data_IF_154820065456
#
_entry.id   IF_154820065456
#
_cell.length_a   1.000
_cell.length_b   1.000
_cell.length_c   1.000
_cell.angle_alpha   90.00
_cell.angle_beta   90.00
_cell.angle_gamma   90.00
#
_symmetry.space_group_name_H-M   'P 1'
#
loop_
_entity.id
_entity.type
_entity.pdbx_description
1 polymer ?
#
# COMPACT_ATOMS: atom_id res chain seq x y z
N UNK A 1 -18.16 -14.63 0.51
CA UNK A 1 -16.65 -13.93 0.00
C UNK A 1 -16.14 -13.61 1.46
N UNK A 2 -15.02 -14.23 2.26
CA UNK A 2 -14.34 -13.32 3.30
C UNK A 2 -13.77 -12.61 3.43
N UNK A 3 -13.89 -11.59 4.28
CA UNK A 3 -12.64 -10.13 4.76
C UNK A 3 -11.36 -10.22 4.55
N UNK A 4 -10.89 -11.79 4.60
CA UNK A 4 -9.27 -11.89 4.47
C UNK A 4 -9.09 -13.15 3.25
N UNK A 5 -7.86 -13.60 2.88
CA UNK A 5 -7.85 -14.53 1.67
C UNK A 5 -7.56 -16.11 2.56
N UNK A 6 -8.30 -16.96 2.66
CA UNK A 6 -8.30 -18.26 3.42
C UNK A 6 -8.11 -19.08 2.62
N UNK A 7 -7.03 -20.49 2.43
CA UNK A 7 -7.32 -21.23 1.94
C UNK A 7 -7.10 -23.11 2.80
N UNK A 8 -8.22 -23.55 2.36
CA UNK A 8 -8.30 -25.12 3.06
C UNK A 8 -7.05 -25.60 2.83
N UNK A 9 -6.03 -25.60 1.57
CA UNK A 9 -5.16 -26.69 1.27
C UNK A 9 -4.22 -25.73 0.65
N UNK A 10 -2.72 -25.79 0.41
CA UNK A 10 -1.67 -25.06 0.08
C UNK A 10 -1.57 -25.14 -1.72
N UNK A 11 -2.53 -25.43 -2.21
CA UNK A 11 -2.60 -25.70 -3.31
C UNK A 11 -2.46 -23.94 -4.39
N UNK A 12 -3.51 -23.23 -3.61
CA UNK A 12 -3.45 -21.25 -4.06
C UNK A 12 -2.38 -20.63 -3.53
N UNK A 13 -2.18 -21.05 -2.36
CA UNK A 13 -1.02 -20.69 -1.38
C UNK A 13 0.32 -21.04 -2.55
N UNK A 14 0.59 -21.81 -3.07
CA UNK A 14 2.03 -22.63 -4.29
C UNK A 14 2.23 -21.73 -5.25
N UNK A 15 0.80 -21.30 -5.99
CA UNK A 15 0.38 -20.50 -6.90
C UNK A 15 0.80 -19.26 -6.60
N UNK A 16 0.41 -18.48 -5.83
CA UNK A 16 0.83 -17.09 -5.74
C UNK A 16 2.33 -17.24 -4.97
N UNK A 17 3.28 -17.74 -4.53
CA UNK A 17 4.33 -18.09 -4.12
C UNK A 17 5.21 -18.02 -5.45
N UNK A 18 4.74 -18.46 -6.53
CA UNK A 18 5.43 -18.62 -7.77
C UNK A 18 5.14 -16.57 -8.64
N UNK A 19 4.59 -16.04 -8.35
CA UNK A 19 4.69 -14.69 -9.03
C UNK A 19 5.01 -13.88 -7.64
N UNK A 20 4.40 -13.83 -5.89
CA UNK A 20 4.00 -12.46 -5.26
C UNK A 20 5.67 -13.22 -4.73
N UNK A 21 6.45 -11.92 -4.69
CA UNK A 21 7.90 -11.74 -3.91
C UNK A 21 7.68 -11.37 -2.72
N UNK A 22 8.72 -12.16 -1.75
CA UNK A 22 8.05 -11.85 -0.54
C UNK A 22 8.80 -10.49 0.26
N UNK A 23 8.25 -9.54 1.18
CA UNK A 23 9.14 -8.40 1.62
C UNK A 23 9.59 -8.54 2.47
N UNK A 24 9.38 -9.46 3.51
CA UNK A 24 10.58 -10.16 4.73
C UNK A 24 10.97 -11.17 4.84
N UNK A 25 11.81 -11.42 3.26
CA UNK A 25 12.36 -13.13 3.69
C UNK A 25 13.33 -13.34 4.56
N UNK A 26 14.15 -12.68 5.45
CA UNK A 26 14.73 -12.68 6.71
C UNK A 26 14.11 -12.74 7.72
N UNK A 27 13.03 -11.97 8.24
CA UNK A 27 12.15 -11.85 9.29
C UNK A 27 10.80 -12.22 9.27
N UNK A 28 10.16 -12.15 8.37
CA UNK A 28 9.43 -12.97 7.63
C UNK A 28 8.90 -13.43 6.68
N UNK A 29 9.66 -14.95 6.57
CA UNK A 29 9.75 -15.34 4.93
C UNK A 29 8.21 -16.18 4.71
N UNK A 30 7.69 -16.23 3.49
CA UNK A 30 6.71 -16.57 2.87
C UNK A 30 5.67 -15.53 3.09
N UNK A 31 4.69 -15.83 1.85
CA UNK A 31 3.50 -15.26 2.11
C UNK A 31 2.07 -15.63 2.51
N UNK A 32 2.23 -16.53 3.27
CA UNK A 32 1.04 -17.50 4.11
C UNK A 32 1.41 -17.65 5.12
N UNK A 33 0.34 -17.74 6.46
CA UNK A 33 0.39 -18.43 7.32
C UNK A 33 -0.78 -19.40 7.84
N UNK A 34 -0.15 -20.32 8.51
CA UNK A 34 -1.26 -21.60 8.60
C UNK A 34 -1.60 -20.87 9.92
N UNK A 35 -2.81 -21.42 10.22
CA UNK A 35 -3.80 -21.09 11.70
C UNK A 35 -4.54 -22.63 11.86
N UNK A 36 -3.90 -23.11 12.91
CA UNK A 36 -4.19 -24.71 13.56
C UNK A 36 -5.45 -24.15 14.15
N UNK A 37 -6.08 -23.27 14.61
CA UNK A 37 -7.26 -23.09 15.02
C UNK A 37 -8.33 -23.51 14.46
N UNK A 38 -8.11 -23.03 13.01
CA UNK A 38 -9.07 -23.05 11.86
C UNK A 38 -8.85 -24.14 10.29
N UNK A 39 -7.74 -24.15 10.48
CA UNK A 39 -7.20 -25.28 9.94
C UNK A 39 -6.81 -24.92 8.51
N UNK A 40 -6.48 -23.29 8.00
CA UNK A 40 -6.61 -22.75 6.76
C UNK A 40 -5.17 -22.22 7.03
N UNK A 41 -4.82 -22.20 5.19
CA UNK A 41 -3.80 -20.99 5.19
C UNK A 41 -4.13 -19.27 4.86
N UNK A 42 -3.69 -18.43 5.90
CA UNK A 42 -4.18 -17.26 5.60
C UNK A 42 -3.05 -16.37 4.71
N UNK A 43 -3.47 -15.38 3.70
CA UNK A 43 -2.32 -14.60 3.04
C UNK A 43 -1.64 -13.47 4.26
N UNK A 44 -0.60 -13.27 4.12
CA UNK A 44 0.32 -12.45 4.96
C UNK A 44 1.25 -12.02 4.16
N UNK A 45 1.32 -10.96 3.68
CA UNK A 45 2.17 -10.23 2.53
C UNK A 45 3.74 -9.70 3.08
N UNK A 46 3.38 -8.94 4.60
CA UNK A 46 4.30 -9.00 5.43
C UNK A 46 4.55 -9.42 7.16
N UNK A 47 3.86 -9.40 7.76
CA UNK A 47 4.13 -10.11 9.01
C UNK A 47 2.67 -11.40 9.34
N UNK A 48 3.31 -12.37 9.82
CA UNK A 48 2.43 -13.44 10.17
C UNK A 48 0.84 -13.12 11.04
N UNK A 49 0.92 -11.97 11.55
CA UNK A 49 0.10 -11.53 12.34
C UNK A 49 -0.55 -10.77 11.61
N UNK A 50 -0.74 -9.98 10.37
CA UNK A 50 -0.81 -8.92 9.62
C UNK A 50 -1.61 -9.88 8.25
N UNK A 51 -2.73 -9.60 8.66
CA UNK A 51 -3.68 -10.61 7.65
C UNK A 51 -4.11 -9.51 6.36
N UNK A 52 -3.87 -10.13 5.06
CA UNK A 52 -4.05 -9.30 4.12
C UNK A 52 -6.19 -9.10 4.19
N UNK A 53 -6.25 -7.98 3.73
CA UNK A 53 -7.66 -7.31 3.28
C UNK A 53 -7.76 -7.99 2.13
N UNK A 54 -9.33 -8.79 1.96
CA UNK A 54 -9.98 -8.87 0.62
C UNK A 54 -11.11 -7.89 0.00
N UNK A 55 -10.01 -6.97 -0.80
CA UNK A 55 -10.43 -5.90 -1.61
C UNK A 55 -11.24 -6.64 -2.52
N UNK A 56 -11.77 -7.49 -2.94
CA UNK A 56 -12.62 -8.14 -3.90
C UNK A 56 -13.61 -8.04 -3.60
N UNK A 57 -13.93 -8.32 -2.21
CA UNK A 57 -15.03 -8.22 -1.18
C UNK A 57 -15.31 -6.88 -0.87
N UNK A 58 -16.53 -6.37 -1.88
CA UNK A 58 -17.19 -5.06 -2.01
C UNK A 58 -17.28 -4.74 -0.48
N UNK A 59 -17.72 -5.64 0.56
CA UNK A 59 -17.87 -5.32 2.22
C UNK A 59 -16.75 -5.01 2.74
N UNK A 60 -15.30 -5.72 2.64
CA UNK A 60 -14.16 -4.87 3.07
C UNK A 60 -14.14 -3.14 2.52
N UNK A 61 -14.27 -2.88 1.41
CA UNK A 61 -14.22 -1.76 1.36
C UNK A 61 -15.08 -0.67 1.84
N UNK A 62 -15.72 -0.82 1.93
CA UNK A 62 -17.36 -0.53 2.75
C UNK A 62 -16.91 -0.24 4.28
N UNK A 63 -16.41 -0.96 4.69
CA UNK A 63 -16.25 -1.49 6.49
C UNK A 63 -15.03 -0.52 6.44
N UNK A 64 -13.90 -0.47 5.47
CA UNK A 64 -12.30 0.55 5.52
C UNK A 64 -12.97 2.36 5.21
N UNK A 65 -13.93 2.24 4.52
CA UNK A 65 -14.79 3.27 4.17
C UNK A 65 -15.37 4.19 5.58
N UNK A 66 -16.21 3.59 5.93
CA UNK A 66 -16.82 3.37 7.01
C UNK A 66 -15.91 3.91 8.57
N UNK A 67 -14.78 3.23 8.79
CA UNK A 67 -13.52 3.56 9.75
C UNK A 67 -13.27 4.96 9.29
N UNK A 68 -12.74 4.99 7.59
CA UNK A 68 -12.42 5.78 7.38
C UNK A 68 -13.45 7.53 7.98
N UNK A 69 -14.20 7.32 7.64
CA UNK A 69 -15.09 8.05 7.97
C UNK A 69 -15.17 8.81 8.87
N UNK A 70 -15.17 7.36 10.22
CA UNK A 70 -15.22 8.13 11.58
C UNK A 70 -14.19 8.22 11.73
N UNK A 71 -12.85 7.80 11.43
CA UNK A 71 -11.82 8.87 11.98
C UNK A 71 -11.46 10.25 11.76
N UNK A 72 -12.44 10.61 10.78
CA UNK A 72 -12.43 11.91 10.35
C UNK A 72 -13.96 12.69 11.05
N UNK A 73 -14.84 12.01 10.93
CA UNK A 73 -15.10 12.80 12.39
C UNK A 73 -14.94 12.52 13.61
N UNK A 74 -14.16 12.26 14.31
CA UNK A 74 -13.34 12.35 15.21
C UNK A 74 -12.14 13.34 14.87
N UNK A 75 -12.18 14.59 13.55
CA UNK A 75 -10.98 15.31 13.75
C UNK A 75 -9.72 15.41 13.60
N UNK A 76 -9.77 14.01 12.74
CA UNK A 76 -8.26 13.45 12.03
C UNK A 76 -8.34 14.39 10.24
N UNK A 77 -7.44 15.02 10.29
CA UNK A 77 -7.39 15.87 8.95
C UNK A 77 -6.64 14.88 8.21
N UNK A 78 -5.51 14.09 8.37
CA UNK A 78 -4.63 13.51 7.59
C UNK A 78 -5.16 12.44 8.36
N UNK A 79 -5.40 11.27 7.03
CA UNK A 79 -5.36 9.47 6.88
C UNK A 79 -4.26 8.94 6.09
N UNK A 80 -3.58 8.50 6.60
CA UNK A 80 -2.17 7.80 6.70
C UNK A 80 -3.14 6.30 6.35
N UNK A 81 -2.78 6.06 4.89
CA UNK A 81 -3.42 4.39 3.96
C UNK A 81 -1.84 3.64 3.79
N UNK A 82 -1.79 2.33 5.09
CA UNK A 82 -1.13 1.66 4.99
C UNK A 82 -0.83 1.06 3.64
N UNK A 83 0.35 0.49 2.90
CA UNK A 83 0.76 -0.37 2.45
C UNK A 83 0.32 -0.84 1.16
N UNK A 84 0.03 0.80 0.32
CA UNK A 84 -1.33 0.98 -0.90
C UNK A 84 -0.80 0.07 -1.68
N UNK A 85 -0.09 -0.23 -2.52
CA UNK A 85 0.43 -0.59 -3.61
C UNK A 85 0.31 -2.49 -3.59
N UNK A 86 0.19 -2.84 -2.36
CA UNK A 86 -0.49 -4.33 -1.84
C UNK A 86 -1.84 -4.48 -1.92
N UNK A 87 -2.78 -3.58 -1.78
CA UNK A 87 -4.24 -3.30 -1.82
C UNK A 87 -4.98 -4.66 -2.01
N UNK A 88 -4.57 -4.66 -3.44
CA UNK A 88 -5.23 -5.61 -4.25
C UNK A 88 -4.06 -6.77 -4.89
N UNK A 89 -4.98 -8.40 -4.68
CA UNK A 89 -4.37 -9.93 -4.94
C UNK A 89 -5.24 -10.13 -6.36
N UNK A 90 -4.31 -10.84 -6.42
CA UNK A 90 -4.47 -11.32 -8.40
C UNK A 90 -3.73 -12.88 -8.32
N UNK A 91 -4.48 -13.77 -8.58
CA UNK A 91 -3.14 -14.70 -8.76
C UNK A 91 -2.73 -14.45 -10.08
N UNK A 92 -1.48 -15.24 -9.95
CA UNK A 92 -0.81 -15.51 -11.33
C UNK A 92 0.45 -13.96 -11.46
N UNK A 93 0.44 -12.74 -10.11
CA UNK A 93 1.01 -11.63 -10.79
C UNK A 93 1.79 -11.64 -9.45
N UNK A 94 2.48 -10.14 -9.27
CA UNK A 94 3.38 -9.85 -7.57
C UNK A 94 2.46 -9.58 -6.93
N UNK A 95 1.28 -8.80 -7.23
CA UNK A 95 -0.06 -8.53 -6.12
C UNK A 95 0.57 -7.30 -5.49
N UNK A 96 1.04 -6.42 -6.42
CA UNK A 96 1.81 -5.33 -6.07
C UNK A 96 1.35 -4.51 -7.62
N UNK A 97 1.23 -2.83 -7.56
CA UNK A 97 0.78 -2.43 -8.10
C UNK A 97 0.14 -2.16 -9.21
N UNK A 98 -1.23 -3.63 -8.82
CA UNK A 98 -1.97 -3.65 -10.02
C UNK A 98 -3.21 -2.20 -10.38
N UNK A 99 -3.52 -2.37 -11.68
CA UNK A 99 -4.78 -1.16 -12.05
C UNK A 99 -5.82 -1.11 -10.95
N UNK A 100 -6.28 -2.28 -10.06
CA UNK A 100 -7.60 -1.83 -9.38
C UNK A 100 -6.84 -0.65 -8.24
N UNK A 101 -5.45 -1.38 -7.86
CA UNK A 101 -5.38 -0.76 -6.46
C UNK A 101 -6.14 1.08 -6.64
N UNK A 102 -5.19 1.52 -7.92
CA UNK A 102 -5.16 3.27 -8.15
C UNK A 102 -7.13 3.21 -7.94
N UNK A 103 -8.16 2.00 -8.76
CA UNK A 103 -9.32 2.34 -8.50
C UNK A 103 -9.90 2.79 -7.31
N UNK A 104 -9.05 1.77 -6.40
CA UNK A 104 -9.17 1.71 -4.74
C UNK A 104 -9.10 3.13 -4.05
N UNK A 105 -8.12 3.56 -4.61
CA UNK A 105 -7.59 4.76 -4.05
C UNK A 105 -8.39 5.80 -4.72
N UNK A 106 -8.43 5.56 -5.58
CA UNK A 106 -9.55 7.00 -6.55
C UNK A 106 -10.96 7.04 -5.18
N UNK A 107 -11.77 6.22 -5.39
CA UNK A 107 -12.66 5.67 -4.57
C UNK A 107 -12.77 6.10 -3.42
N UNK A 108 -11.76 5.83 -2.75
CA UNK A 108 -11.43 6.63 -1.30
C UNK A 108 -10.89 8.12 -1.17
N UNK A 109 -10.56 8.65 -1.97
CA UNK A 109 -10.50 9.97 -2.45
C UNK A 109 -11.56 10.84 -2.81
N UNK A 110 -12.35 10.05 -3.48
CA UNK A 110 -13.66 11.03 -4.07
C UNK A 110 -14.74 10.85 -2.99
N UNK A 111 -14.89 9.67 -2.22
CA UNK A 111 -15.92 9.75 -1.26
C UNK A 111 -15.31 10.76 -0.08
N UNK A 112 -14.06 10.96 0.43
CA UNK A 112 -13.24 12.00 0.84
C UNK A 112 -13.75 13.11 1.03
N UNK A 113 -13.48 13.32 -0.68
CA UNK A 113 -13.65 15.19 -1.17
C UNK A 113 -15.68 15.67 -1.31
N UNK A 114 -16.32 14.49 -1.48
CA UNK A 114 -17.82 14.27 -1.34
C UNK A 114 -18.02 14.76 0.35
N UNK A 115 -17.48 13.91 1.56
CA UNK A 115 -18.26 13.90 2.71
C UNK A 115 -17.23 14.87 3.25
N UNK A 116 -16.11 14.76 3.61
CA UNK A 116 -14.97 15.18 4.65
C UNK A 116 -13.89 16.01 3.57
N UNK A 117 -14.35 17.38 2.92
CA UNK A 117 -13.19 18.06 1.36
C UNK A 117 -11.64 18.69 2.41
N UNK A 118 -12.12 18.44 3.75
CA UNK A 118 -10.71 19.40 4.22
C UNK A 118 -9.85 17.98 4.67
N UNK A 119 -10.14 16.73 4.47
CA UNK A 119 -9.29 15.62 4.93
C UNK A 119 -8.26 15.22 3.81
N UNK A 120 -7.04 15.30 4.14
CA UNK A 120 -5.74 14.81 3.26
C UNK A 120 -5.47 13.33 3.21
N UNK A 121 -5.38 12.46 2.11
CA UNK A 121 -5.38 10.91 2.26
C UNK A 121 -3.52 11.11 1.91
N UNK A 122 -2.45 10.49 3.07
CA UNK A 122 -1.44 10.15 2.60
C UNK A 122 -1.15 8.94 2.53
N UNK A 123 -0.56 8.43 1.35
CA UNK A 123 -0.20 6.99 0.72
C UNK A 123 1.29 6.33 1.20
N UNK A 124 1.18 5.43 1.76
CA UNK A 124 2.45 4.84 2.05
C UNK A 124 2.78 3.89 0.64
N UNK A 125 4.06 4.51 -0.20
CA UNK A 125 3.89 3.99 -1.57
C UNK A 125 5.87 3.83 -0.99
N UNK A 126 6.39 2.82 -1.31
CA UNK A 126 8.00 2.42 -0.42
C UNK A 126 7.96 1.89 -2.14
N UNK A 127 8.69 2.39 -3.35
CA UNK A 127 9.21 2.96 -4.59
C UNK A 127 9.92 3.31 -5.19
N UNK A 128 11.09 3.43 -5.88
CA UNK A 128 11.68 4.66 -6.89
C UNK A 128 10.80 5.75 -7.06
N UNK A 129 11.33 6.69 -7.10
CA UNK A 129 10.44 8.41 -7.67
C UNK A 129 9.77 8.47 -8.56
N UNK A 130 9.88 7.62 -9.89
CA UNK A 130 9.37 7.98 -10.83
C UNK A 130 8.15 6.46 -11.14
N UNK A 131 8.24 6.14 -9.86
CA UNK A 131 6.84 4.84 -9.75
C UNK A 131 6.02 5.19 -8.30
N UNK A 132 6.56 6.02 -7.88
CA UNK A 132 5.50 6.82 -7.22
C UNK A 132 4.53 7.82 -7.82
N UNK A 133 4.58 8.53 -8.56
CA UNK A 133 4.11 9.38 -9.56
C UNK A 133 2.77 9.06 -9.52
N UNK A 134 2.78 7.92 -10.34
CA UNK A 134 1.19 7.75 -10.77
C UNK A 134 0.14 7.39 -9.40
N UNK A 135 0.65 7.42 -8.06
CA UNK A 135 -0.16 7.24 -6.92
C UNK A 135 -0.78 8.47 -6.77
N UNK A 136 -0.30 9.97 -7.26
CA UNK A 136 -1.29 10.89 -6.96
C UNK A 136 -2.07 10.69 -7.82
N UNK A 137 -2.18 10.01 -9.03
CA UNK A 137 -3.27 10.38 -10.08
C UNK A 137 -3.14 11.48 -10.72
N UNK A 138 -4.12 11.96 -11.27
CA UNK A 138 -4.00 12.90 -12.32
C UNK A 138 -5.21 14.01 -11.91
N UNK A 139 -5.44 15.63 -12.65
CA UNK A 139 -6.38 16.44 -12.11
C UNK A 139 -7.31 15.80 -12.20
N UNK A 140 -7.99 14.81 -13.20
CA UNK A 140 -9.21 14.89 -13.29
C UNK A 140 -9.66 13.22 -12.57
N UNK A 141 -8.48 12.52 -12.24
CA UNK A 141 -8.56 11.15 -11.90
C UNK A 141 -7.74 10.78 -10.42
N UNK A 142 -7.77 12.19 -9.46
CA UNK A 142 -7.01 12.37 -8.47
C UNK A 142 -7.05 10.91 -7.80
N UNK A 143 -5.71 10.58 -6.53
CA UNK A 143 -5.26 9.97 -5.61
C UNK A 143 -5.04 10.02 -4.41
N UNK A 144 -3.73 10.08 -3.91
CA UNK A 144 -3.33 10.20 -2.63
C UNK A 144 -2.96 11.98 -2.55
N UNK A 145 -3.18 12.77 -1.79
CA UNK A 145 -2.60 14.24 -1.92
C UNK A 145 -1.24 14.15 -1.46
N UNK A 146 -1.00 13.41 -0.71
CA UNK A 146 1.03 13.34 -0.07
C UNK A 146 1.05 11.51 -0.41
N UNK A 147 2.26 11.63 -0.62
CA UNK A 147 3.14 9.91 -0.88
C UNK A 147 4.19 10.54 -0.02
N UNK A 148 5.07 9.03 1.01
CA UNK A 148 6.10 9.43 1.15
C UNK A 148 7.43 9.47 0.25
N UNK A 149 8.31 10.00 0.69
CA UNK A 149 9.51 10.37 -0.03
C UNK A 149 10.72 9.59 0.34
N UNK A 150 10.71 8.09 0.46
CA UNK A 150 11.17 7.06 0.91
C UNK A 150 12.87 6.72 0.64
N UNK A 151 13.28 7.44 -0.52
CA UNK A 151 14.40 7.44 -1.12
C UNK A 151 15.04 8.72 -0.93
N UNK A 152 14.35 9.79 -0.38
CA UNK A 152 15.55 11.13 0.27
C UNK A 152 15.71 10.64 1.67
N UNK A 153 14.57 9.95 2.34
CA UNK A 153 14.82 9.99 4.12
C UNK A 153 15.88 8.74 3.73
N UNK A 154 16.05 7.70 3.13
CA UNK A 154 17.32 6.82 3.30
C UNK A 154 18.66 7.12 2.80
N UNK A 155 18.85 8.30 1.99
CA UNK A 155 19.59 8.94 1.30
C UNK A 155 20.13 10.00 2.39
N UNK A 156 19.68 10.77 3.25
CA UNK A 156 19.57 11.57 4.25
C UNK A 156 20.13 11.17 5.27
N UNK A 157 19.63 9.34 5.87
CA UNK A 157 20.32 8.44 6.89
C UNK A 157 21.61 8.17 5.97
N UNK A 158 21.79 7.57 4.99
CA UNK A 158 23.15 7.41 4.43
C UNK A 158 24.29 9.01 4.84
N UNK A 159 23.73 10.07 4.01
CA UNK A 159 24.47 11.00 4.36
C UNK A 159 24.77 11.62 5.71
N UNK A 160 24.35 11.41 6.67
CA UNK A 160 24.44 11.56 8.25
C UNK A 160 25.92 10.04 8.71
N UNK A 161 25.21 9.08 8.17
CA UNK A 161 26.19 7.93 8.80
C UNK A 161 27.58 8.10 8.13
N UNK A 162 27.60 8.67 6.64
CA UNK A 162 28.83 8.35 5.90
C UNK A 162 29.16 9.83 6.09
N UNK A 163 29.15 10.75 6.02
CA UNK A 163 29.26 12.01 6.03
C UNK A 163 29.20 12.45 4.81
N UNK A 164 28.71 11.88 3.70
CA UNK A 164 28.92 12.16 2.02
C UNK A 164 27.90 12.60 1.33
N UNK A 165 27.44 13.59 1.06
CA UNK A 165 26.36 14.40 0.09
C UNK A 165 25.79 13.74 -0.84
N UNK A 166 26.81 13.10 -1.41
CA UNK A 166 26.53 12.97 -2.99
C UNK A 166 25.47 12.48 -3.59
N UNK A 167 24.65 11.33 -2.50
CA UNK A 167 24.18 10.65 -2.93
C UNK A 167 22.31 11.70 -2.11
N UNK A 168 22.69 12.51 -1.45
CA UNK A 168 21.33 12.88 -1.47
C UNK A 168 21.26 14.18 -2.23
N UNK A 169 22.32 14.71 -2.76
CA UNK A 169 22.13 15.67 -3.81
C UNK A 169 21.83 15.02 -5.38
N UNK A 170 21.69 13.87 -5.80
CA UNK A 170 21.67 13.09 -6.63
C UNK A 170 20.18 12.59 -6.32
N UNK A 171 19.83 12.31 -5.37
CA UNK A 171 18.31 12.05 -4.70
C UNK A 171 17.21 13.62 -5.29
N UNK A 172 17.91 14.44 -4.23
CA UNK A 172 17.38 15.97 -4.96
C UNK A 172 16.99 16.28 -6.18
N UNK A 173 18.13 16.45 -6.84
CA UNK A 173 17.81 16.30 -8.27
C UNK A 173 16.82 15.55 -9.10
N UNK A 174 16.60 14.51 -8.71
CA UNK A 174 15.75 13.65 -9.63
C UNK A 174 14.70 14.06 -8.63
N UNK A 175 14.27 13.84 -7.92
CA UNK A 175 12.81 14.97 -6.88
C UNK A 175 11.95 15.93 -7.61
N UNK A 176 13.34 17.01 -8.25
CA UNK A 176 12.61 18.23 -8.09
C UNK A 176 12.44 18.19 -9.88
N UNK A 177 13.05 17.16 -10.40
CA UNK A 177 12.86 17.09 -12.02
C UNK A 177 11.65 15.84 -12.09
N UNK A 178 10.99 15.53 -11.53
CA UNK A 178 10.09 14.85 -11.16
C UNK A 178 8.63 16.08 -12.09
N UNK A 179 7.83 15.39 -12.55
CA UNK A 179 6.51 16.06 -13.09
C UNK A 179 5.85 16.98 -12.26
N UNK A 180 5.85 17.99 -12.42
CA UNK A 180 4.51 18.80 -11.29
C UNK A 180 3.49 19.30 -12.30
N UNK A 181 2.34 18.72 -11.63
CA UNK A 181 1.13 18.76 -12.18
C UNK A 181 0.42 19.99 -11.34
#
# INVERSE_FOLDING_TARGET
MSRYFFFADPSIPKQYEKTVPQVFPTTAPGNFTWLEDVRHYVMTTFYPYQWDLNYKNPRVFNEMMYNFLYLTNRGIDIIRIDAVPYIWKELNTQCRNLPQVHTIVRMMRMIGEIVCPGVLLLGEVVMEPEKVVPYFGTVEKPECHMLYNVTTMATTWHTVATRNVGLLKKQLDTVFGLPKE
#
